data_IF_106712249815
#
_entry.id   IF_106712249815
#
_cell.length_a   1.000
_cell.length_b   1.000
_cell.length_c   1.000
_cell.angle_alpha   90.00
_cell.angle_beta   90.00
_cell.angle_gamma   90.00
#
_symmetry.space_group_name_H-M   'P 1'
#
loop_
_entity.id
_entity.type
_entity.pdbx_description
1 polymer ?
#
# COMPACT_ATOMS: atom_id res chain seq x y z
N UNK A 1 -10.74 -0.25 -17.90
CA UNK A 1 -10.04 0.96 -17.93
C UNK A 1 -8.69 0.39 -18.54
N UNK A 2 -7.81 1.19 -19.62
CA UNK A 2 -6.36 0.83 -19.92
C UNK A 2 -5.46 1.69 -19.61
N UNK A 3 -5.03 1.11 -18.18
CA UNK A 3 -3.98 2.51 -17.85
C UNK A 3 -2.55 1.99 -18.41
N UNK A 4 -1.79 2.33 -19.03
CA UNK A 4 -0.57 1.88 -18.97
C UNK A 4 0.24 3.49 -19.51
N UNK A 5 1.49 4.04 -18.82
CA UNK A 5 2.52 5.50 -18.72
C UNK A 5 2.57 5.27 -20.24
N UNK A 6 3.33 4.42 -21.27
CA UNK A 6 3.98 4.24 -22.56
C UNK A 6 2.93 3.88 -23.43
N UNK A 7 1.81 3.37 -23.39
CA UNK A 7 0.57 2.71 -24.03
C UNK A 7 1.17 1.74 -25.05
N UNK A 8 2.85 0.84 -24.32
CA UNK A 8 3.24 -0.43 -25.10
C UNK A 8 3.23 -1.61 -24.22
N UNK A 9 2.74 -1.60 -22.50
CA UNK A 9 2.90 -3.17 -21.72
C UNK A 9 2.43 -3.85 -22.38
N UNK A 10 3.67 -4.95 -23.11
CA UNK A 10 2.77 -6.28 -23.61
C UNK A 10 1.48 -6.83 -22.93
N UNK A 11 1.92 -6.89 -21.56
CA UNK A 11 0.88 -7.87 -20.59
C UNK A 11 -0.40 -7.03 -21.00
N UNK A 12 -0.78 -5.84 -20.39
CA UNK A 12 -1.31 -4.64 -20.18
C UNK A 12 -2.41 -4.79 -21.38
N UNK A 13 -1.66 -4.53 -22.51
CA UNK A 13 -2.48 -4.34 -24.21
C UNK A 13 -2.62 -6.10 -24.62
N UNK A 14 -2.31 -7.14 -24.19
CA UNK A 14 -2.61 -8.47 -24.70
C UNK A 14 -3.96 -8.52 -23.61
N UNK A 15 -3.66 -8.18 -21.99
CA UNK A 15 -5.14 -8.19 -21.43
C UNK A 15 -6.26 -7.58 -21.57
N UNK A 16 -6.11 -6.29 -22.48
CA UNK A 16 -6.69 -5.10 -22.75
C UNK A 16 -7.70 -5.89 -24.37
N UNK A 17 -6.31 -6.61 -24.95
CA UNK A 17 -7.36 -7.26 -26.03
C UNK A 17 -8.27 -8.38 -25.85
N UNK A 18 -8.07 -8.95 -25.13
CA UNK A 18 -9.05 -10.06 -24.93
C UNK A 18 -10.25 -9.69 -24.05
N UNK A 19 -9.89 -9.01 -23.21
CA UNK A 19 -11.40 -8.32 -22.80
C UNK A 19 -11.82 -7.68 -24.15
N UNK A 20 -11.67 -7.23 -24.88
CA UNK A 20 -12.16 -6.39 -26.59
C UNK A 20 -12.58 -7.49 -27.11
N UNK A 21 -12.00 -8.85 -27.19
CA UNK A 21 -12.54 -9.63 -28.09
C UNK A 21 -13.82 -10.70 -27.51
N UNK A 22 -13.94 -10.39 -26.10
CA UNK A 22 -14.52 -11.01 -25.01
C UNK A 22 -16.06 -10.34 -25.09
N UNK A 23 -15.61 -8.74 -25.37
CA UNK A 23 -17.08 -7.96 -25.32
C UNK A 23 -17.87 -7.94 -27.09
N UNK A 24 -16.65 -7.80 -27.88
CA UNK A 24 -16.90 -8.06 -29.52
C UNK A 24 -17.81 -9.26 -29.53
N UNK A 25 -17.49 -10.59 -29.02
CA UNK A 25 -18.00 -11.66 -29.26
C UNK A 25 -19.63 -11.34 -28.65
N UNK A 26 -19.66 -10.83 -27.64
CA UNK A 26 -21.45 -10.99 -26.70
C UNK A 26 -22.07 -9.78 -27.68
N UNK A 27 -21.22 -8.71 -27.53
CA UNK A 27 -22.06 -7.50 -28.36
C UNK A 27 -22.15 -7.27 -29.75
N UNK A 28 -20.91 -7.75 -30.69
CA UNK A 28 -20.97 -7.82 -32.09
C UNK A 28 -19.77 -7.14 -32.60
N UNK A 29 -18.96 -7.00 -33.46
CA UNK A 29 -18.14 -6.04 -33.63
C UNK A 29 -18.63 -4.75 -34.23
N UNK A 30 -18.26 -3.91 -33.63
CA UNK A 30 -18.51 -2.32 -33.82
C UNK A 30 -17.62 -1.43 -32.98
N UNK A 31 -17.88 0.30 -33.66
CA UNK A 31 -16.75 0.68 -33.20
C UNK A 31 -17.82 1.72 -31.80
N UNK A 32 -18.74 1.13 -32.07
CA UNK A 32 -19.65 1.34 -30.33
C UNK A 32 -18.91 0.60 -29.35
N UNK A 33 -18.59 -0.41 -29.49
CA UNK A 33 -17.88 -1.42 -28.50
C UNK A 33 -16.87 -0.53 -27.97
N UNK A 34 -15.94 -0.31 -28.63
CA UNK A 34 -14.57 0.08 -28.45
C UNK A 34 -14.96 1.62 -27.29
N UNK A 35 -16.39 2.78 -27.90
CA UNK A 35 -16.63 4.10 -27.56
C UNK A 35 -17.28 3.87 -26.08
N UNK A 36 -18.34 3.08 -25.60
CA UNK A 36 -19.06 2.42 -24.64
C UNK A 36 -18.17 1.99 -23.38
N UNK A 37 -17.19 0.84 -24.34
CA UNK A 37 -17.09 0.55 -22.88
C UNK A 37 -15.51 0.54 -22.55
N UNK A 38 -14.62 1.49 -23.52
CA UNK A 38 -13.49 1.63 -23.11
C UNK A 38 -12.69 2.86 -22.70
N UNK A 39 -11.92 3.31 -21.91
CA UNK A 39 -11.32 4.03 -21.77
C UNK A 39 -9.96 3.68 -21.17
N UNK A 40 -9.13 4.78 -21.75
CA UNK A 40 -7.72 4.78 -21.27
C UNK A 40 -6.92 5.66 -20.56
N UNK A 41 -6.13 5.79 -19.80
CA UNK A 41 -4.87 6.47 -19.18
C UNK A 41 -4.26 6.45 -19.80
N UNK A 42 -3.23 7.19 -20.38
CA UNK A 42 -1.36 6.89 -21.03
C UNK A 42 -0.50 8.57 -21.10
N UNK A 43 0.24 8.62 -21.61
CA UNK A 43 1.02 9.66 -21.60
C UNK A 43 1.09 9.60 -23.35
N UNK A 44 0.57 8.69 -24.40
CA UNK A 44 0.44 8.91 -25.30
C UNK A 44 -0.91 8.48 -26.15
N UNK A 45 -1.30 10.02 -26.46
CA UNK A 45 -2.70 10.04 -26.99
C UNK A 45 -2.95 9.34 -28.30
N UNK A 46 -1.79 9.43 -29.27
CA UNK A 46 -2.03 8.86 -30.75
C UNK A 46 -2.06 7.31 -30.18
N UNK A 47 -0.94 6.62 -29.61
CA UNK A 47 -1.53 5.28 -29.50
C UNK A 47 -2.96 4.70 -28.86
N UNK A 48 -3.53 5.70 -28.24
CA UNK A 48 -4.58 5.40 -27.28
C UNK A 48 -5.81 5.20 -28.77
N UNK A 49 -5.13 6.14 -29.46
CA UNK A 49 -6.12 6.51 -30.81
C UNK A 49 -6.01 5.09 -31.90
N UNK A 50 -4.91 5.01 -31.95
CA UNK A 50 -4.12 3.51 -32.64
C UNK A 50 -4.72 2.29 -32.32
N UNK A 51 -5.02 2.26 -30.75
CA UNK A 51 -5.47 1.16 -30.30
C UNK A 51 -7.28 0.89 -30.57
N UNK A 52 -7.77 2.37 -30.98
CA UNK A 52 -9.26 2.58 -31.24
C UNK A 52 -10.24 3.30 -29.90
N UNK A 53 -9.42 4.11 -29.18
CA UNK A 53 -10.26 4.08 -27.59
C UNK A 53 -10.30 5.94 -28.38
N UNK A 54 -12.05 6.39 -28.34
CA UNK A 54 -12.47 7.50 -28.58
C UNK A 54 -11.71 8.67 -27.66
N UNK A 55 -11.11 9.74 -28.55
CA UNK A 55 -10.52 11.07 -27.64
C UNK A 55 -11.67 11.33 -26.66
N UNK A 56 -12.63 11.28 -26.58
CA UNK A 56 -13.30 11.76 -25.10
C UNK A 56 -13.23 10.77 -24.02
N UNK A 57 -12.68 9.68 -24.10
CA UNK A 57 -12.72 8.47 -23.32
C UNK A 57 -10.83 8.04 -22.86
N UNK A 58 -9.98 9.18 -23.17
CA UNK A 58 -8.53 9.25 -23.19
C UNK A 58 -7.94 10.41 -22.22
N UNK A 59 -7.90 9.32 -21.09
CA UNK A 59 -6.64 10.58 -19.76
C UNK A 59 -5.97 10.37 -20.08
N UNK A 60 -5.25 11.89 -20.39
CA UNK A 60 -4.04 12.13 -20.07
C UNK A 60 -2.99 12.35 -18.81
N UNK A 61 -1.72 11.34 -18.86
CA UNK A 61 -0.98 11.37 -17.60
C UNK A 61 -0.04 11.96 -18.42
N UNK A 62 0.76 13.07 -17.05
CA UNK A 62 1.50 14.16 -17.44
C UNK A 62 3.17 12.78 -17.60
N UNK A 63 4.09 13.48 -17.96
CA UNK A 63 5.77 12.49 -18.09
C UNK A 63 6.05 12.54 -16.75
N UNK A 64 6.08 13.86 -16.20
CA UNK A 64 6.52 13.85 -15.15
C UNK A 64 6.05 12.63 -13.39
N UNK A 65 4.88 12.46 -13.68
CA UNK A 65 3.82 11.23 -13.24
C UNK A 65 4.63 9.97 -13.44
N UNK A 66 5.14 9.66 -12.26
CA UNK A 66 6.42 8.44 -11.61
C UNK A 66 5.28 6.99 -11.71
N UNK A 67 5.27 5.84 -12.60
CA UNK A 67 3.61 4.73 -12.54
C UNK A 67 3.62 4.15 -10.93
N UNK A 68 4.50 3.96 -10.45
CA UNK A 68 4.39 3.69 -8.90
C UNK A 68 3.93 5.06 -8.09
N UNK A 69 3.86 5.77 -8.18
CA UNK A 69 3.18 7.40 -7.83
C UNK A 69 2.22 8.19 -8.22
N UNK A 70 1.73 7.12 -8.90
CA UNK A 70 0.88 7.75 -9.86
C UNK A 70 -0.91 7.80 -9.56
N UNK A 71 -0.95 7.19 -8.09
CA UNK A 71 -2.36 6.85 -7.58
C UNK A 71 -3.10 8.10 -7.45
N UNK A 72 -2.71 9.10 -7.38
CA UNK A 72 -3.08 10.42 -7.04
C UNK A 72 -3.44 11.24 -8.55
N UNK A 73 -3.20 10.92 -9.55
CA UNK A 73 -3.40 11.14 -10.45
C UNK A 73 -4.88 10.38 -11.47
N UNK A 74 -4.45 10.98 -12.77
CA UNK A 74 -6.12 9.95 -13.54
C UNK A 74 -5.74 8.36 -13.52
N UNK A 75 -4.44 8.04 -13.17
CA UNK A 75 -4.48 6.70 -12.98
C UNK A 75 -5.57 5.69 -11.59
N UNK A 76 -6.09 7.21 -10.86
CA UNK A 76 -7.06 6.92 -9.65
C UNK A 76 -8.08 6.76 -9.94
N UNK A 77 -8.50 6.69 -11.63
CA UNK A 77 -9.93 6.63 -11.74
C UNK A 77 -10.54 5.48 -11.35
N UNK A 78 -10.08 4.14 -11.55
CA UNK A 78 -10.87 3.37 -10.94
C UNK A 78 -11.35 3.67 -9.52
N UNK A 79 -10.13 4.02 -8.46
CA UNK A 79 -10.42 4.16 -7.36
C UNK A 79 -11.53 5.29 -7.14
N UNK A 80 -11.53 6.52 -8.04
CA UNK A 80 -12.52 7.05 -8.17
C UNK A 80 -13.87 6.49 -8.64
N UNK A 81 -13.80 5.95 -9.13
CA UNK A 81 -15.60 5.31 -9.26
C UNK A 81 -16.05 4.55 -8.28
N UNK A 82 -15.10 3.49 -7.95
CA UNK A 82 -15.35 2.60 -6.67
C UNK A 82 -15.53 3.66 -5.20
N UNK A 83 -15.32 4.85 -4.93
CA UNK A 83 -15.52 5.17 -3.87
C UNK A 83 -16.15 6.69 -3.94
N UNK A 84 -16.53 7.01 -4.96
CA UNK A 84 -17.07 8.03 -5.51
C UNK A 84 -16.32 9.71 -5.84
N UNK A 85 -16.37 10.04 -5.61
CA UNK A 85 -15.75 11.69 -6.53
C UNK A 85 -15.17 12.51 -4.78
N UNK A 86 -16.26 12.28 -4.07
CA UNK A 86 -15.97 13.12 -2.68
C UNK A 86 -15.15 11.91 -1.31
N UNK A 87 -15.14 10.50 -1.91
CA UNK A 87 -14.10 9.64 -1.41
C UNK A 87 -12.85 10.23 -2.22
N UNK A 88 -12.82 9.96 -3.01
CA UNK A 88 -11.33 10.44 -3.86
C UNK A 88 -10.45 11.70 -3.13
N UNK A 89 -12.03 12.84 -3.47
CA UNK A 89 -11.24 14.04 -2.92
C UNK A 89 -10.65 13.90 -1.25
N UNK A 90 -11.30 13.45 -0.84
CA UNK A 90 -11.17 12.67 0.87
C UNK A 90 -9.53 12.39 0.75
N UNK A 91 -9.25 10.90 -0.09
CA UNK A 91 -7.92 10.65 -0.54
C UNK A 91 -6.78 11.39 -0.79
N UNK A 92 -7.20 11.85 -1.82
CA UNK A 92 -6.23 13.21 -2.29
C UNK A 92 -5.84 14.22 -0.98
N UNK A 93 -7.19 14.82 0.11
CA UNK A 93 -6.94 15.86 1.38
C UNK A 93 -5.63 14.90 1.81
N UNK A 94 -5.43 13.66 2.05
CA UNK A 94 -5.14 12.79 3.12
C UNK A 94 -3.48 12.97 2.59
N UNK A 95 -3.34 13.15 1.18
CA UNK A 95 -1.47 12.93 0.69
C UNK A 95 -1.39 14.52 0.41
N UNK A 96 -2.28 15.53 0.50
CA UNK A 96 -2.03 16.97 1.04
C UNK A 96 -1.75 17.26 2.24
N UNK A 97 -2.02 16.77 3.11
CA UNK A 97 -2.23 16.91 4.47
C UNK A 97 -0.67 17.21 5.18
N UNK A 98 0.03 15.20 4.56
CA UNK A 98 1.42 15.25 4.54
C UNK A 98 2.39 15.93 3.85
N UNK A 99 2.40 16.48 2.92
CA UNK A 99 3.02 17.12 2.08
C UNK A 99 2.78 18.72 2.50
N UNK A 100 1.76 19.01 3.26
CA UNK A 100 2.21 20.62 4.07
C UNK A 100 2.41 20.33 5.68
N UNK A 101 2.59 18.89 6.24
CA UNK A 101 3.20 18.44 7.19
C UNK A 101 5.10 18.46 7.12
N UNK A 102 5.41 17.45 5.95
CA UNK A 102 6.64 17.82 5.49
C UNK A 102 7.03 19.01 5.40
N UNK A 103 6.56 20.25 5.07
CA UNK A 103 6.94 21.36 4.34
C UNK A 103 7.12 22.21 6.02
N UNK A 104 6.26 22.09 6.59
CA UNK A 104 5.95 22.93 7.88
C UNK A 104 6.48 22.55 9.47
N UNK A 105 6.69 21.13 9.59
CA UNK A 105 6.97 20.35 10.60
C UNK A 105 8.46 20.95 10.95
N UNK A 106 8.59 21.28 12.36
CA UNK A 106 10.18 21.08 12.87
C UNK A 106 10.41 19.57 12.11
N UNK A 107 12.20 19.26 12.10
CA UNK A 107 13.14 18.37 12.01
C UNK A 107 12.42 17.13 13.01
N UNK A 108 12.31 17.25 14.32
CA UNK A 108 12.17 16.72 15.39
C UNK A 108 10.59 16.19 15.33
N UNK A 109 9.92 16.85 14.22
CA UNK A 109 8.46 16.53 14.81
C UNK A 109 7.65 15.52 13.24
N UNK A 110 8.58 15.90 11.98
CA UNK A 110 8.47 15.71 10.90
C UNK A 110 8.29 13.79 10.59
N UNK A 111 7.42 13.65 10.49
CA UNK A 111 6.84 12.12 10.24
C UNK A 111 7.99 11.24 9.27
N UNK A 112 7.68 12.13 8.01
CA UNK A 112 8.06 11.29 6.92
C UNK A 112 9.92 11.54 6.76
N UNK A 113 10.18 12.47 7.24
CA UNK A 113 11.86 12.64 7.67
C UNK A 113 12.51 11.45 8.94
N UNK A 114 11.41 11.34 10.18
CA UNK A 114 12.01 10.78 11.06
C UNK A 114 11.49 8.85 10.51
N UNK A 115 10.72 8.63 9.80
CA UNK A 115 10.22 7.50 9.63
C UNK A 115 11.51 6.92 8.56
N UNK A 116 12.24 7.70 7.36
CA UNK A 116 13.04 7.63 6.53
C UNK A 116 14.66 7.76 7.25
N UNK A 117 14.95 7.72 8.58
CA UNK A 117 16.40 8.37 9.27
C UNK A 117 15.89 6.68 10.26
N UNK A 118 14.93 6.43 10.54
CA UNK A 118 14.79 5.39 11.47
C UNK A 118 14.72 4.02 10.43
N UNK A 119 14.98 3.97 9.19
CA UNK A 119 14.70 3.01 7.78
C UNK A 119 15.92 3.13 7.87
N UNK A 120 16.85 4.04 7.25
CA UNK A 120 18.29 4.41 7.20
C UNK A 120 19.47 3.45 8.47
N UNK A 121 18.38 3.93 9.60
CA UNK A 121 19.19 3.67 11.18
C UNK A 121 19.14 2.15 11.15
N UNK A 122 17.71 1.85 10.80
CA UNK A 122 17.59 -0.06 10.87
C UNK A 122 18.21 -0.64 10.15
N UNK A 123 17.93 -0.52 8.74
CA UNK A 123 19.14 -1.06 7.77
C UNK A 123 20.68 -1.51 7.64
N UNK A 124 21.19 0.10 8.05
CA UNK A 124 22.54 0.53 7.42
C UNK A 124 23.20 0.02 9.16
N UNK A 125 22.95 0.31 10.89
CA UNK A 125 23.33 0.16 12.17
C UNK A 125 23.02 -0.77 12.54
N UNK A 126 21.78 -0.92 12.24
CA UNK A 126 20.86 -2.26 12.92
C UNK A 126 21.01 -3.75 12.40
N UNK A 127 21.49 -3.74 11.11
CA UNK A 127 21.24 -4.78 10.34
C UNK A 127 20.40 -5.66 10.13
N UNK A 128 19.12 -4.65 10.33
CA UNK A 128 17.80 -5.00 10.07
C UNK A 128 17.46 -5.34 8.65
N UNK A 129 17.34 -6.28 8.11
CA UNK A 129 17.57 -6.54 6.70
C UNK A 129 16.31 -6.22 5.75
N UNK A 130 15.05 -6.42 6.78
CA UNK A 130 13.80 -6.87 6.58
C UNK A 130 12.69 -5.74 7.38
N UNK A 131 11.78 -5.38 6.86
CA UNK A 131 10.93 -4.21 7.13
C UNK A 131 9.29 -4.94 7.27
N UNK A 132 8.83 -5.22 8.11
CA UNK A 132 7.26 -5.84 8.16
C UNK A 132 6.51 -4.71 8.28
N UNK A 133 5.09 -4.94 7.71
CA UNK A 133 4.48 -4.05 7.31
C UNK A 133 3.04 -4.59 7.90
N UNK A 134 2.65 -4.38 9.23
CA UNK A 134 1.63 -5.00 9.62
C UNK A 134 0.23 -4.36 9.74
N UNK A 135 -0.61 -4.61 8.64
CA UNK A 135 -1.73 -3.26 9.12
C UNK A 135 -3.14 -4.35 9.19
N UNK A 136 -3.63 -3.55 10.65
CA UNK A 136 -4.34 -4.50 11.13
C UNK A 136 -6.37 -4.18 10.49
N UNK A 137 -6.18 -3.78 9.60
CA UNK A 137 -7.43 -3.58 8.38
C UNK A 137 -7.60 -4.58 7.44
N UNK A 138 -8.02 -5.57 7.11
CA UNK A 138 -8.37 -6.46 6.13
C UNK A 138 -8.18 -5.80 5.04
N UNK A 139 -9.12 -3.83 4.80
CA UNK A 139 -8.80 -3.58 3.66
C UNK A 139 -7.42 -3.11 3.10
N UNK A 140 -6.53 -3.34 3.56
CA UNK A 140 -5.09 -2.95 3.42
C UNK A 140 -4.35 -3.66 3.56
N UNK A 141 -5.17 -5.24 3.36
CA UNK A 141 -4.05 -6.32 3.14
C UNK A 141 -2.98 -6.52 1.68
N UNK A 142 -3.22 -5.48 0.90
CA UNK A 142 -2.41 -5.23 -0.41
C UNK A 142 -1.92 -4.51 0.08
N UNK A 143 -1.05 -3.26 0.96
CA UNK A 143 -0.70 -2.50 1.29
C UNK A 143 0.83 -2.87 1.54
N UNK A 144 1.34 -3.84 2.02
CA UNK A 144 2.89 -4.56 1.84
C UNK A 144 3.17 -5.01 0.34
N UNK A 145 2.36 -5.11 -0.64
CA UNK A 145 2.87 -5.62 -1.91
C UNK A 145 2.61 -4.11 -2.67
N UNK A 146 1.87 -3.17 -2.53
CA UNK A 146 1.76 -2.00 -2.92
C UNK A 146 2.84 -1.43 -2.78
N UNK A 147 3.99 -2.04 -1.30
CA UNK A 147 4.97 -0.73 -0.44
C UNK A 147 6.42 -1.67 -1.33
N UNK A 148 6.27 -2.47 -1.57
CA UNK A 148 6.89 -3.25 -2.48
C UNK A 148 7.72 -2.29 -3.56
N UNK A 149 6.62 -2.45 -4.26
CA UNK A 149 6.96 -1.37 -5.64
C UNK A 149 7.33 0.01 -5.45
N UNK A 150 6.94 0.45 -4.20
CA UNK A 150 7.20 1.97 -3.99
C UNK A 150 8.62 2.13 -3.46
N UNK A 151 9.07 1.20 -2.87
CA UNK A 151 10.22 1.18 -1.35
C UNK A 151 11.43 0.27 -2.42
N UNK A 152 11.25 -1.18 -2.65
CA UNK A 152 12.22 -2.01 -3.74
C UNK A 152 12.72 -1.73 -4.91
N UNK A 153 11.85 -1.36 -5.63
CA UNK A 153 11.82 -1.03 -7.40
C UNK A 153 12.64 0.70 -7.01
N UNK A 154 12.21 1.28 -6.43
CA UNK A 154 12.80 3.17 -6.45
C UNK A 154 13.78 2.66 -5.84
N UNK A 155 14.19 2.07 -4.28
CA UNK A 155 15.63 1.98 -4.09
C UNK A 155 16.17 1.06 -3.85
N UNK A 156 16.12 -0.34 -4.16
CA UNK A 156 16.82 -1.60 -4.61
C UNK A 156 17.91 -1.26 -5.31
N UNK A 157 18.97 -0.37 -5.66
CA UNK A 157 19.82 -0.34 -6.22
C UNK A 157 21.07 -0.08 -5.92
N UNK A 158 22.12 -0.94 -6.37
CA UNK A 158 23.66 -0.89 -5.77
C UNK A 158 24.58 0.35 -6.53
N UNK A 159 24.02 1.12 -7.56
CA UNK A 159 25.08 1.59 -8.42
C UNK A 159 24.28 3.19 -8.27
N UNK A 160 25.30 4.22 -8.05
CA UNK A 160 25.13 5.27 -8.05
C UNK A 160 24.81 6.24 -9.12
N UNK A 161 24.55 7.46 -8.67
CA UNK A 161 24.76 8.31 -10.31
C UNK A 161 25.46 8.23 -11.21
N UNK A 162 27.24 8.00 -10.67
CA UNK A 162 28.54 8.47 -11.11
C UNK A 162 28.60 7.17 -11.50
N UNK A 163 27.68 6.32 -11.53
CA UNK A 163 28.65 4.95 -11.95
C UNK A 163 28.66 4.28 -10.90
N UNK A 164 29.49 4.25 -9.70
CA UNK A 164 29.87 3.30 -8.34
C UNK A 164 29.35 2.73 -7.54
N UNK A 165 29.56 1.29 -7.18
CA UNK A 165 28.71 1.12 -6.35
C UNK A 165 28.63 1.83 -5.07
N UNK A 166 27.35 1.21 -4.54
CA UNK A 166 26.91 2.09 -3.64
C UNK A 166 28.01 0.89 -2.19
N UNK A 167 28.48 1.57 -0.64
CA UNK A 167 28.95 1.05 -0.16
C UNK A 167 27.81 0.95 1.41
N UNK A 168 26.54 1.19 0.92
CA UNK A 168 25.84 0.85 2.16
C UNK A 168 24.67 0.06 1.48
N UNK A 169 23.39 -0.38 2.40
CA UNK A 169 22.57 -1.19 2.23
C UNK A 169 21.15 0.03 1.68
N UNK A 170 20.45 0.14 0.61
CA UNK A 170 20.01 1.39 -0.19
C UNK A 170 17.79 1.41 0.42
N UNK A 171 17.87 -0.18 0.54
CA UNK A 171 16.68 -0.61 0.99
C UNK A 171 16.58 -2.11 1.45
N UNK A 172 15.43 -2.19 2.67
CA UNK A 172 15.35 -3.48 3.24
C UNK A 172 14.68 -4.18 2.45
N UNK A 173 14.15 -5.60 2.44
CA UNK A 173 13.27 -6.49 2.19
C UNK A 173 11.91 -5.98 2.43
N UNK A 174 10.68 -5.46 1.85
CA UNK A 174 9.81 -4.91 2.29
C UNK A 174 8.78 -6.04 2.14
N UNK A 175 8.14 -6.72 2.94
CA UNK A 175 6.94 -7.97 3.53
C UNK A 175 6.05 -7.60 4.38
N UNK A 176 4.52 -8.33 4.56
CA UNK A 176 3.69 -8.17 5.42
C UNK A 176 2.58 -8.97 5.03
N UNK A 177 1.55 -9.10 6.13
CA UNK A 177 0.26 -9.26 5.72
C UNK A 177 -0.32 -8.83 7.20
N UNK A 178 -1.65 -8.78 6.89
CA UNK A 178 -2.78 -8.25 7.85
C UNK A 178 -2.50 -8.79 9.10
N UNK A 179 -2.56 -8.20 10.16
CA UNK A 179 -2.06 -8.09 11.37
C UNK A 179 -2.71 -9.85 12.19
N UNK A 180 -3.94 -10.12 12.45
CA UNK A 180 -4.59 -11.03 12.61
C UNK A 180 -4.06 -12.44 11.87
N UNK A 181 -4.03 -12.47 10.53
CA UNK A 181 -3.51 -13.54 10.17
C UNK A 181 -2.21 -13.35 10.22
N UNK A 182 -0.98 -12.57 9.99
CA UNK A 182 0.12 -12.73 10.82
C UNK A 182 0.68 -13.39 11.69
N UNK A 183 -0.09 -13.13 13.05
CA UNK A 183 -0.11 -13.59 14.41
C UNK A 183 0.07 -15.22 13.58
N UNK A 184 -0.85 -15.59 13.04
CA UNK A 184 -0.48 -17.40 13.24
C UNK A 184 0.13 -17.57 12.10
N UNK A 185 0.92 -16.74 10.88
CA UNK A 185 1.99 -16.96 10.00
C UNK A 185 3.38 -17.25 10.35
N UNK A 186 3.68 -16.14 10.98
CA UNK A 186 5.14 -15.90 11.35
C UNK A 186 5.63 -14.80 12.49
N UNK A 187 4.48 -14.80 13.11
CA UNK A 187 5.01 -13.81 14.54
C UNK A 187 5.90 -14.61 15.65
N UNK A 188 5.95 -15.74 15.31
CA UNK A 188 7.02 -16.82 16.08
C UNK A 188 7.89 -16.57 15.71
N UNK A 189 8.54 -15.84 14.51
CA UNK A 189 9.57 -15.56 14.12
C UNK A 189 10.12 -14.23 14.58
N UNK A 190 8.91 -13.60 15.17
CA UNK A 190 9.37 -11.89 14.98
C UNK A 190 9.85 -11.92 16.66
N UNK A 191 8.98 -13.02 17.30
CA UNK A 191 9.01 -12.92 19.09
C UNK A 191 10.15 -13.83 19.36
N UNK A 192 10.73 -14.68 18.76
CA UNK A 192 11.80 -15.97 19.56
C UNK A 192 12.49 -16.58 17.83
N UNK A 193 12.31 -15.69 17.27
CA UNK A 193 13.48 -15.66 15.87
C UNK A 193 14.93 -15.45 16.78
N UNK A 194 16.11 -15.48 15.41
CA UNK A 194 17.19 -15.29 15.49
C UNK A 194 17.89 -13.79 14.54
N UNK A 195 16.57 -13.28 13.70
CA UNK A 195 16.50 -12.04 12.78
C UNK A 195 16.17 -11.10 13.43
N UNK A 196 16.36 -10.06 13.71
CA UNK A 196 16.10 -9.02 13.83
C UNK A 196 15.51 -8.35 12.38
N UNK A 197 14.18 -7.82 12.69
CA UNK A 197 12.68 -6.91 11.62
C UNK A 197 12.42 -5.86 12.31
N UNK A 198 12.64 -4.92 11.73
CA UNK A 198 11.75 -3.88 11.70
C UNK A 198 10.03 -4.07 11.31
N UNK A 199 8.95 -3.35 12.38
CA UNK A 199 8.22 -3.51 12.09
C UNK A 199 7.21 -2.25 12.26
N UNK A 200 6.30 -2.02 11.07
CA UNK A 200 5.23 -1.21 11.13
C UNK A 200 3.55 -1.98 11.81
N UNK A 201 3.30 -1.18 12.28
CA UNK A 201 2.05 -1.68 13.30
C UNK A 201 1.03 -0.35 12.60
N UNK A 202 -0.08 -0.94 11.73
CA UNK A 202 -0.88 0.05 11.23
C UNK A 202 -2.48 -0.07 11.61
N UNK A 203 -3.14 0.55 12.19
CA UNK A 203 -4.48 0.36 12.51
C UNK A 203 -5.35 1.66 12.72
N UNK A 204 -6.77 1.66 11.80
CA UNK A 204 -7.48 2.74 11.98
C UNK A 204 -8.22 2.80 13.40
N UNK A 205 -7.71 4.01 13.88
CA UNK A 205 -8.67 4.37 14.95
C UNK A 205 -10.34 3.90 14.82
N UNK A 206 -10.73 4.57 13.85
CA UNK A 206 -12.00 4.13 13.62
C UNK A 206 -12.41 3.33 12.31
N UNK A 207 -12.87 1.93 12.22
CA UNK A 207 -13.22 1.35 11.07
C UNK A 207 -14.55 2.09 10.13
N UNK A 208 -15.55 1.57 11.38
CA UNK A 208 -16.57 1.51 11.05
C UNK A 208 -17.77 3.01 11.69
N UNK A 209 -18.34 3.44 10.78
CA UNK A 209 -19.57 4.43 11.20
C UNK A 209 -20.81 3.67 11.54
N UNK A 210 -21.49 3.64 12.74
CA UNK A 210 -23.01 3.03 13.06
C UNK A 210 -23.64 3.25 11.89
N UNK A 211 -23.96 4.37 11.39
CA UNK A 211 -24.59 4.81 10.13
C UNK A 211 -24.41 4.08 8.99
N UNK A 212 -23.45 3.21 8.72
CA UNK A 212 -23.46 2.59 7.66
C UNK A 212 -23.90 1.28 7.23
N UNK A 213 -24.55 1.30 8.32
CA UNK A 213 -24.97 -0.54 8.33
C UNK A 213 -26.45 -0.35 8.75
N UNK A 214 -26.81 -1.20 7.96
CA UNK A 214 -28.58 -1.76 7.51
C UNK A 214 -29.65 -2.46 9.10
N UNK A 215 -28.63 -3.21 9.72
CA UNK A 215 -28.65 -3.44 11.25
C UNK A 215 -28.07 -3.62 12.01
N UNK A 216 -28.19 -2.83 12.89
CA UNK A 216 -27.68 -2.69 14.64
C UNK A 216 -26.76 -4.00 15.17
N UNK A 217 -27.49 -5.05 15.19
CA UNK A 217 -26.46 -5.99 15.58
C UNK A 217 -25.55 -6.39 15.12
N UNK A 218 -25.61 -6.20 13.79
CA UNK A 218 -24.26 -6.77 13.12
C UNK A 218 -23.19 -4.98 13.06
N UNK A 219 -23.60 -4.15 13.56
CA UNK A 219 -23.00 -3.01 13.74
C UNK A 219 -22.02 -3.05 15.15
N UNK A 220 -22.81 -3.45 16.57
CA UNK A 220 -22.27 -3.59 17.38
C UNK A 220 -20.89 -5.22 17.27
N UNK A 221 -21.07 -5.93 16.60
CA UNK A 221 -20.16 -7.06 16.46
C UNK A 221 -19.14 -6.68 15.95
N UNK A 222 -19.48 -6.01 14.47
CA UNK A 222 -17.94 -5.32 13.78
C UNK A 222 -17.09 -4.69 14.28
N UNK A 223 -17.94 -3.56 15.50
CA UNK A 223 -17.17 -2.42 16.43
C UNK A 223 -16.30 -3.39 17.65
N UNK A 224 -16.68 -4.62 17.72
CA UNK A 224 -16.43 -5.49 18.87
C UNK A 224 -15.03 -6.05 18.48
N UNK A 225 -15.53 -6.65 16.97
CA UNK A 225 -14.17 -7.32 16.14
C UNK A 225 -13.13 -5.98 16.39
N UNK A 226 -13.33 -4.77 15.92
CA UNK A 226 -12.56 -3.76 15.43
C UNK A 226 -12.01 -3.53 16.63
N UNK A 227 -12.24 -3.36 17.71
CA UNK A 227 -11.61 -3.26 19.05
C UNK A 227 -11.03 -4.47 19.37
N UNK A 228 -10.83 -5.53 19.39
CA UNK A 228 -10.51 -6.50 19.41
C UNK A 228 -8.51 -6.55 18.76
N UNK A 229 -9.10 -6.31 17.21
CA UNK A 229 -8.10 -6.25 16.53
C UNK A 229 -6.88 -4.97 16.88
N UNK A 230 -7.91 -4.01 17.29
CA UNK A 230 -6.81 -3.00 18.29
C UNK A 230 -5.98 -3.38 19.09
N UNK A 231 -6.46 -3.51 20.00
CA UNK A 231 -6.37 -4.20 21.44
C UNK A 231 -4.97 -5.01 20.82
N UNK A 232 -5.13 -6.53 19.82
CA UNK A 232 -4.23 -7.22 19.53
C UNK A 232 -2.84 -6.29 18.69
N UNK A 233 -2.92 -5.61 17.74
CA UNK A 233 -2.25 -4.42 17.57
C UNK A 233 -1.33 -3.70 18.24
N UNK A 234 -2.04 -3.25 19.16
CA UNK A 234 -1.33 -2.42 20.53
C UNK A 234 -0.34 -3.62 21.26
N UNK A 235 -0.89 -4.90 21.70
CA UNK A 235 -0.41 -5.80 22.61
C UNK A 235 0.65 -6.12 21.73
N UNK A 236 0.64 -6.51 20.66
CA UNK A 236 1.87 -7.06 19.98
C UNK A 236 3.18 -6.22 19.80
N UNK A 237 2.80 -4.94 19.17
CA UNK A 237 3.80 -3.72 19.27
C UNK A 237 4.27 -3.55 20.49
N UNK A 238 3.48 -2.98 21.38
CA UNK A 238 4.37 -3.25 22.73
C UNK A 238 5.56 -4.49 23.39
N UNK A 239 4.58 -5.64 22.54
CA UNK A 239 5.73 -7.00 23.16
C UNK A 239 7.19 -6.96 22.77
N UNK A 240 6.52 -6.52 21.05
CA UNK A 240 8.09 -6.57 20.43
C UNK A 240 9.10 -5.45 21.05
N UNK A 241 8.18 -4.28 21.24
CA UNK A 241 8.91 -3.12 21.58
C UNK A 241 9.46 -3.32 22.90
N UNK A 242 9.11 -4.13 23.63
CA UNK A 242 9.37 -4.10 25.00
C UNK A 242 10.23 -5.51 25.83
N UNK A 243 9.40 -6.62 24.58
CA UNK A 243 9.77 -7.65 25.81
C UNK A 243 9.34 -7.98 26.80
N UNK A 244 10.08 -8.80 27.36
CA UNK A 244 9.69 -8.98 28.96
C UNK A 244 9.08 -7.86 29.85
N UNK A 245 9.60 -6.44 29.31
CA UNK A 245 9.22 -5.37 30.38
C UNK A 245 7.67 -4.96 30.30
N UNK A 246 7.31 -5.72 28.79
CA UNK A 246 5.77 -5.34 28.50
C UNK A 246 4.57 -6.30 29.47
N UNK A 247 5.54 -7.07 29.82
CA UNK A 247 4.61 -8.12 31.26
C UNK A 247 4.72 -7.39 32.20
N UNK A 248 3.54 -8.26 33.05
CA UNK A 248 2.89 -8.10 34.43
C UNK A 248 4.54 -9.26 35.08
N UNK A 249 5.07 -8.72 36.56
CA UNK A 249 5.65 -9.88 36.98
C UNK A 249 4.86 -11.70 37.18
N UNK A 250 3.49 -11.10 37.79
CA UNK A 250 2.58 -12.25 37.48
C UNK A 250 2.51 -13.18 36.08
N UNK A 251 2.70 -12.51 35.47
CA UNK A 251 2.55 -13.47 33.86
C UNK A 251 3.68 -13.55 33.46
N UNK A 252 5.05 -13.09 34.12
CA UNK A 252 6.29 -13.11 34.19
C UNK A 252 6.64 -14.96 34.40
N UNK A 253 6.26 -15.56 35.69
CA UNK A 253 5.76 -16.43 36.39
C UNK A 253 5.62 -17.64 35.66
N UNK A 254 4.38 -17.57 34.98
CA UNK A 254 3.90 -18.44 34.47
C UNK A 254 3.93 -18.83 33.05
N UNK A 255 5.61 -17.81 32.00
CA UNK A 255 5.71 -18.21 30.78
C UNK A 255 6.88 -19.42 31.22
N UNK A 256 6.85 -20.50 30.54
CA UNK A 256 7.83 -21.11 29.80
C UNK A 256 9.64 -20.64 29.90
N UNK A 257 10.50 -21.34 30.50
CA UNK A 257 12.10 -20.88 30.70
C UNK A 257 12.37 -20.97 29.03
N UNK A 258 12.07 -21.30 28.03
CA UNK A 258 11.91 -21.18 26.33
C UNK A 258 11.36 -20.00 25.74
N UNK A 259 10.54 -19.44 26.60
CA UNK A 259 9.20 -18.39 25.96
C UNK A 259 9.67 -16.80 26.20
#
# INVERSE_FOLDING_TARGET
IISSKSFGTIDTLSNAQTARHWLEKSLGQSATVLKCHFVAVSTKPEKMTEWGIAAENQFLLWDWVGGRYSLWSCIGLPIALTIGVDGFKQFLAGAHQIDQHIQQAPFEQNIPVLMGLLGIWNNNFLNMQTHAVLPYDGRLKYFAAYLQQLEMESNGKSIQRDGNKTTWDTCPIVWGEVGPNAQHAFYQLLHQGTHSVSCDFIAPVQRYNANQFTYAESAETLIEQHHLALSNCLAQSRLLAFGNQALKPEELKDLPIYK
#
